data_IF_482137739482
#
_entry.id   IF_482137739482
#
_cell.length_a   1.000
_cell.length_b   1.000
_cell.length_c   1.000
_cell.angle_alpha   90.00
_cell.angle_beta   90.00
_cell.angle_gamma   90.00
#
_symmetry.space_group_name_H-M   'P 1'
#
loop_
_entity.id
_entity.type
_entity.pdbx_description
1 polymer ?
#
# COMPACT_ATOMS: atom_id res chain seq x y z
N UNK A 1 -20.64 -15.29 1.41
CA UNK A 1 -21.61 -15.96 0.83
C UNK A 1 -20.70 -16.38 -0.55
N UNK A 2 -20.68 -15.38 -1.64
CA UNK A 2 -20.00 -15.38 -2.94
C UNK A 2 -18.79 -16.78 -2.88
N UNK A 3 -17.83 -16.46 -1.85
CA UNK A 3 -16.54 -16.79 -1.60
C UNK A 3 -16.53 -18.53 -1.88
N UNK A 4 -17.60 -18.67 -0.79
CA UNK A 4 -17.96 -19.82 -0.63
C UNK A 4 -18.41 -20.93 -1.35
N UNK A 5 -18.60 -20.60 -2.91
CA UNK A 5 -19.43 -20.84 -4.39
C UNK A 5 -17.99 -20.78 -5.19
N UNK A 6 -17.01 -20.70 -4.57
CA UNK A 6 -15.32 -20.35 -5.54
C UNK A 6 -15.00 -22.12 -6.16
N UNK A 7 -14.76 -21.86 -7.26
CA UNK A 7 -13.88 -23.24 -7.17
C UNK A 7 -12.68 -23.27 -6.69
N UNK A 8 -11.99 -21.74 -6.97
CA UNK A 8 -10.74 -21.38 -6.35
C UNK A 8 -10.60 -20.43 -5.85
N UNK A 9 -9.74 -19.73 -5.24
CA UNK A 9 -9.36 -18.74 -5.06
C UNK A 9 -8.21 -18.28 -5.85
N UNK A 10 -7.80 -16.39 -6.00
CA UNK A 10 -6.80 -16.20 -6.82
C UNK A 10 -6.39 -15.22 -5.95
N UNK A 11 -5.02 -15.61 -5.74
CA UNK A 11 -4.19 -14.37 -4.44
C UNK A 11 -3.23 -14.23 -5.40
N UNK A 12 -3.28 -12.69 -5.34
CA UNK A 12 -2.37 -11.90 -6.31
C UNK A 12 -1.48 -10.81 -5.72
N UNK A 13 -1.82 -11.08 -4.58
CA UNK A 13 -0.82 -10.03 -3.64
C UNK A 13 -0.04 -10.96 -2.29
N UNK A 14 0.95 -10.89 -1.67
CA UNK A 14 1.49 -12.32 -0.60
C UNK A 14 0.67 -11.88 0.67
N UNK A 15 -0.13 -10.82 1.04
CA UNK A 15 -0.92 -10.25 2.42
C UNK A 15 -2.04 -11.10 2.06
N UNK A 16 -2.66 -11.33 0.89
CA UNK A 16 -4.09 -11.82 1.31
C UNK A 16 -3.35 -13.79 1.24
N UNK A 17 -2.53 -14.47 1.57
CA UNK A 17 -2.21 -15.60 1.37
C UNK A 17 -2.71 -16.35 2.70
N UNK A 18 -2.74 -15.01 3.67
CA UNK A 18 -3.10 -15.87 5.02
C UNK A 18 -4.79 -16.45 5.18
N UNK A 19 -5.55 -15.78 3.96
CA UNK A 19 -7.16 -15.81 4.10
C UNK A 19 -7.51 -16.65 2.95
N UNK A 20 -6.88 -17.05 2.22
CA UNK A 20 -6.51 -17.98 1.40
C UNK A 20 -6.58 -19.29 1.98
N UNK A 21 -5.71 -19.51 3.13
CA UNK A 21 -5.39 -20.67 3.59
C UNK A 21 -6.28 -20.71 4.41
N UNK A 22 -6.47 -19.79 5.54
CA UNK A 22 -8.05 -19.99 6.45
C UNK A 22 -9.59 -20.67 5.27
N UNK A 23 -9.26 -20.10 4.42
CA UNK A 23 -10.39 -19.95 3.72
C UNK A 23 -9.97 -21.65 2.96
N UNK A 24 -9.03 -22.01 2.36
CA UNK A 24 -8.41 -23.42 2.31
C UNK A 24 -8.72 -24.88 3.61
N UNK A 25 -8.36 -24.12 4.53
CA UNK A 25 -8.85 -25.26 5.64
C UNK A 25 -9.93 -25.38 5.84
N UNK A 26 -10.66 -24.08 5.88
CA UNK A 26 -11.96 -24.14 6.53
C UNK A 26 -13.30 -24.17 5.58
N UNK A 27 -13.26 -24.07 4.07
CA UNK A 27 -14.48 -23.97 3.29
C UNK A 27 -13.73 -25.20 2.03
N UNK A 28 -12.13 -25.80 2.54
CA UNK A 28 -12.01 -26.72 1.18
C UNK A 28 -11.53 -25.83 -0.28
N UNK A 29 -11.63 -24.74 -0.04
CA UNK A 29 -11.53 -23.67 -1.52
C UNK A 29 -10.26 -23.97 -1.87
N UNK A 30 -9.55 -24.39 -2.83
CA UNK A 30 -8.17 -24.63 -2.73
C UNK A 30 -7.39 -22.92 -3.69
N UNK A 31 -6.61 -22.81 -3.71
CA UNK A 31 -6.17 -21.49 -4.09
C UNK A 31 -4.63 -21.30 -4.66
N UNK A 32 -4.77 -20.42 -5.44
CA UNK A 32 -3.71 -20.56 -6.50
C UNK A 32 -3.17 -19.06 -6.47
N UNK A 33 -1.79 -18.98 -5.90
CA UNK A 33 -0.95 -17.90 -6.24
C UNK A 33 -0.78 -17.16 -7.50
N UNK A 34 -0.65 -16.02 -7.76
CA UNK A 34 -0.15 -15.28 -9.05
C UNK A 34 0.86 -14.11 -8.35
N UNK A 35 2.23 -13.97 -8.81
CA UNK A 35 2.96 -13.09 -7.84
C UNK A 35 3.05 -12.28 -9.17
N UNK A 36 3.15 -11.16 -8.62
CA UNK A 36 3.56 -9.65 -9.73
C UNK A 36 5.27 -9.90 -9.81
N UNK A 37 5.43 -10.08 -11.29
CA UNK A 37 6.71 -10.67 -11.70
C UNK A 37 7.28 -9.98 -12.68
N UNK A 38 8.37 -9.23 -12.48
CA UNK A 38 8.85 -8.55 -13.49
C UNK A 38 10.17 -9.57 -14.60
N UNK A 39 11.02 -11.12 -13.90
CA UNK A 39 11.36 -11.71 -14.91
C UNK A 39 10.35 -12.40 -16.04
N UNK A 40 10.92 -11.96 -17.30
CA UNK A 40 10.19 -12.99 -18.31
C UNK A 40 9.85 -14.42 -18.32
N UNK A 41 11.26 -15.01 -17.88
CA UNK A 41 11.28 -16.54 -17.64
C UNK A 41 10.43 -16.94 -16.75
N UNK A 42 10.52 -16.17 -15.69
CA UNK A 42 9.65 -17.04 -14.29
C UNK A 42 8.07 -16.59 -15.21
N UNK A 43 7.93 -15.32 -15.36
CA UNK A 43 6.24 -15.48 -15.95
C UNK A 43 5.84 -16.47 -16.52
N UNK A 44 6.73 -16.70 -17.50
CA UNK A 44 6.71 -17.85 -18.11
C UNK A 44 6.32 -19.27 -17.56
N UNK A 45 7.02 -19.73 -16.84
CA UNK A 45 7.04 -20.45 -15.74
C UNK A 45 5.74 -20.43 -15.27
N UNK A 46 5.52 -19.31 -14.46
CA UNK A 46 4.35 -19.22 -13.41
C UNK A 46 2.88 -19.26 -14.37
N UNK A 47 2.78 -18.91 -15.59
CA UNK A 47 1.62 -18.95 -16.64
C UNK A 47 1.38 -20.49 -16.29
N UNK A 48 2.47 -21.20 -17.41
CA UNK A 48 2.69 -22.75 -17.07
C UNK A 48 2.23 -24.17 -15.89
N UNK A 49 2.85 -23.36 -15.20
CA UNK A 49 1.99 -23.91 -13.50
C UNK A 49 0.78 -23.69 -13.59
N UNK A 50 0.22 -22.19 -13.78
CA UNK A 50 -1.61 -21.93 -13.61
C UNK A 50 -2.16 -22.45 -14.87
N UNK A 51 -1.68 -22.84 -15.43
CA UNK A 51 -2.32 -23.26 -16.76
C UNK A 51 -2.50 -25.11 -16.49
N UNK A 52 -1.70 -25.00 -16.29
CA UNK A 52 -1.52 -26.98 -15.77
C UNK A 52 -2.69 -27.22 -14.70
N UNK A 53 -2.77 -25.98 -13.77
CA UNK A 53 -3.51 -26.49 -12.27
C UNK A 53 -4.89 -26.31 -12.58
N UNK A 54 -5.50 -25.37 -14.04
CA UNK A 54 -6.36 -25.59 -14.21
C UNK A 54 -6.84 -26.37 -15.92
N UNK A 55 -5.87 -27.36 -15.80
CA UNK A 55 -6.01 -27.93 -17.10
C UNK A 55 -6.27 -26.83 -18.30
N UNK A 56 -5.69 -25.86 -18.74
CA UNK A 56 -5.69 -25.18 -19.92
C UNK A 56 -4.46 -24.19 -20.42
N UNK A 57 -4.26 -24.43 -21.16
CA UNK A 57 -2.90 -23.83 -22.46
C UNK A 57 -3.00 -22.29 -22.61
N UNK A 58 -1.74 -21.97 -21.72
CA UNK A 58 -2.09 -20.24 -21.96
C UNK A 58 -1.03 -19.87 -23.02
N UNK A 59 -1.61 -19.64 -24.18
CA UNK A 59 -0.80 -18.57 -25.44
C UNK A 59 -0.30 -17.35 -25.27
N UNK A 60 1.31 -17.07 -24.77
CA UNK A 60 1.46 -16.20 -24.54
C UNK A 60 2.76 -15.49 -25.18
N UNK A 61 3.05 -16.10 -26.34
CA UNK A 61 4.29 -16.27 -27.24
C UNK A 61 4.01 -14.63 -27.44
N UNK A 62 3.43 -13.90 -27.89
CA UNK A 62 2.93 -12.58 -28.58
C UNK A 62 3.58 -11.89 -27.88
N UNK A 63 2.54 -11.52 -26.43
CA UNK A 63 2.66 -10.64 -25.35
C UNK A 63 4.45 -10.57 -24.72
N UNK A 64 5.13 -12.09 -24.90
CA UNK A 64 6.22 -12.24 -24.08
C UNK A 64 7.31 -11.54 -24.93
N UNK A 65 7.08 -11.59 -26.30
CA UNK A 65 7.76 -11.27 -27.43
C UNK A 65 7.66 -9.59 -27.09
N UNK A 66 5.97 -8.94 -27.08
CA UNK A 66 6.44 -7.50 -27.04
C UNK A 66 6.65 -7.24 -25.90
N UNK A 67 7.28 -7.73 -24.56
CA UNK A 67 8.02 -7.10 -23.37
C UNK A 67 9.04 -6.78 -23.70
N UNK A 68 9.76 -8.62 -24.52
CA UNK A 68 11.11 -8.39 -24.85
C UNK A 68 11.26 -6.71 -25.69
N UNK A 69 10.43 -6.94 -26.88
CA UNK A 69 10.87 -5.94 -27.32
C UNK A 69 10.79 -4.34 -26.82
N UNK A 70 9.78 -4.15 -25.53
CA UNK A 70 10.28 -3.30 -25.06
C UNK A 70 11.17 -3.02 -24.44
N UNK A 71 11.74 -3.95 -23.94
CA UNK A 71 13.20 -3.57 -23.10
C UNK A 71 13.98 -3.23 -23.86
N UNK A 72 14.04 -4.07 -25.45
CA UNK A 72 15.21 -3.59 -26.49
C UNK A 72 14.87 -2.13 -26.86
N UNK A 73 13.85 -1.38 -26.94
CA UNK A 73 13.20 -0.28 -27.20
C UNK A 73 13.93 0.87 -26.00
N UNK A 74 13.62 0.41 -24.98
CA UNK A 74 14.16 1.23 -24.06
C UNK A 74 15.13 1.13 -23.71
N UNK A 75 16.26 -0.25 -24.22
CA UNK A 75 17.47 0.11 -23.88
C UNK A 75 18.00 1.09 -25.42
N UNK A 76 17.94 0.68 -26.34
CA UNK A 76 18.44 2.03 -27.46
C UNK A 76 18.06 3.52 -27.46
N UNK A 77 17.17 3.27 -26.04
CA UNK A 77 17.00 5.21 -25.68
C UNK A 77 18.03 5.46 -24.71
N UNK A 78 17.77 4.66 -23.57
CA UNK A 78 18.91 4.81 -22.46
C UNK A 78 19.76 3.37 -22.45
N UNK A 79 21.10 3.66 -23.09
CA UNK A 79 22.05 2.44 -23.10
C UNK A 79 22.76 2.19 -22.01
N UNK A 80 22.84 3.09 -21.06
CA UNK A 80 23.49 3.04 -19.50
C UNK A 80 23.07 3.43 -18.67
N UNK A 81 21.73 3.62 -18.40
CA UNK A 81 21.10 3.54 -17.28
C UNK A 81 21.62 3.09 -15.48
N UNK A 82 21.70 3.96 -14.66
CA UNK A 82 21.89 3.16 -13.12
C UNK A 82 20.72 3.72 -12.39
N UNK A 83 19.95 2.01 -11.99
CA UNK A 83 18.31 2.75 -10.80
C UNK A 83 18.40 2.51 -9.72
N UNK A 84 17.76 3.07 -8.92
CA UNK A 84 17.41 3.09 -7.74
C UNK A 84 16.04 2.53 -7.98
N UNK A 85 15.85 1.49 -6.67
CA UNK A 85 14.37 0.71 -6.90
C UNK A 85 13.90 1.04 -5.95
N UNK A 86 13.11 1.49 -5.32
CA UNK A 86 11.58 1.68 -4.42
C UNK A 86 10.86 0.92 -3.99
N UNK A 87 10.43 0.61 -3.04
CA UNK A 87 9.44 -0.63 -2.31
C UNK A 87 7.82 -0.08 -2.59
N UNK A 88 7.30 1.82 -2.62
CA UNK A 88 6.68 2.22 -3.00
C UNK A 88 6.08 2.24 -4.22
N UNK A 89 6.04 0.99 -4.94
CA UNK A 89 5.69 0.73 -6.38
C UNK A 89 4.94 -0.59 -6.20
N UNK A 90 3.95 -0.79 -7.33
CA UNK A 90 3.75 -2.24 -7.51
C UNK A 90 4.25 -2.97 -8.13
N UNK A 91 5.55 -3.62 -7.21
CA UNK A 91 6.36 -4.50 -7.15
C UNK A 91 7.42 -4.54 -5.83
N UNK A 92 7.41 -6.06 -6.33
CA UNK A 92 8.48 -6.52 -4.72
C UNK A 92 9.77 -5.66 -5.45
N UNK A 93 10.83 -4.69 -5.07
CA UNK A 93 12.15 -4.19 -5.26
C UNK A 93 13.33 -5.10 -5.64
N UNK A 94 12.80 -6.04 -4.66
CA UNK A 94 13.95 -6.86 -5.04
C UNK A 94 14.18 -8.13 -6.35
N UNK A 95 13.22 -8.42 -6.52
CA UNK A 95 12.06 -8.85 -7.54
C UNK A 95 12.99 -8.21 -8.42
N UNK A 96 12.40 -7.00 -9.00
CA UNK A 96 11.84 -6.27 -9.78
C UNK A 96 13.41 -5.56 -10.15
N UNK A 97 14.92 -5.72 -9.12
CA UNK A 97 16.16 -5.13 -9.57
C UNK A 97 16.96 -6.17 -9.93
N UNK A 98 16.19 -7.74 -9.54
CA UNK A 98 17.00 -8.80 -9.92
C UNK A 98 16.43 -8.97 -11.50
N UNK A 99 15.42 -8.35 -12.02
CA UNK A 99 14.90 -8.48 -13.45
C UNK A 99 15.36 -7.82 -14.48
N UNK A 100 15.67 -6.05 -13.88
CA UNK A 100 16.54 -5.57 -14.00
C UNK A 100 17.85 -6.03 -14.47
N UNK A 101 18.93 -6.20 -13.65
CA UNK A 101 20.07 -6.79 -13.90
C UNK A 101 20.38 -7.99 -14.39
N UNK A 102 19.46 -8.94 -14.54
CA UNK A 102 19.20 -10.01 -15.62
C UNK A 102 18.86 -9.35 -17.12
N UNK A 103 18.33 -8.28 -17.21
CA UNK A 103 18.07 -7.83 -18.81
C UNK A 103 19.59 -6.94 -18.70
N UNK A 104 20.63 -6.95 -17.80
CA UNK A 104 21.89 -6.18 -18.36
C UNK A 104 22.17 -4.77 -18.03
N UNK A 105 20.90 -4.10 -17.47
CA UNK A 105 21.26 -3.05 -16.80
C UNK A 105 21.58 -2.67 -15.24
N UNK A 106 22.48 -1.73 -14.77
CA UNK A 106 23.06 -1.47 -13.58
C UNK A 106 21.78 -0.92 -12.37
N UNK A 107 21.96 -1.61 -11.60
CA UNK A 107 20.92 -1.51 -10.15
C UNK A 107 21.87 -1.08 -8.97
N UNK A 108 22.48 0.47 -8.30
CA UNK A 108 22.81 0.91 -8.12
C UNK A 108 22.55 0.46 -6.42
N UNK A 109 20.96 0.72 -6.54
CA UNK A 109 20.11 1.31 -4.85
C UNK A 109 18.91 0.46 -5.08
N UNK A 110 18.69 -0.44 -3.92
CA UNK A 110 17.66 -1.00 -3.75
C UNK A 110 16.62 -0.35 -2.60
N UNK A 111 15.45 0.31 -2.43
CA UNK A 111 15.12 0.53 -1.07
C UNK A 111 13.40 -0.07 -0.65
N UNK A 112 13.87 -0.85 0.58
CA UNK A 112 12.89 -1.96 0.73
C UNK A 112 13.12 -2.56 2.13
N UNK A 113 12.20 -3.27 2.69
CA UNK A 113 12.10 -3.80 3.55
C UNK A 113 12.74 -5.76 3.60
N UNK A 114 13.55 -6.49 4.41
CA UNK A 114 14.24 -7.37 3.89
C UNK A 114 12.83 -8.61 4.46
N UNK A 115 12.11 -9.70 3.62
CA UNK A 115 11.75 -10.66 4.46
C UNK A 115 11.85 -11.89 3.92
N UNK A 116 11.61 -12.96 4.70
CA UNK A 116 11.54 -14.53 4.59
C UNK A 116 11.30 -14.90 2.78
N UNK A 117 10.43 -13.36 2.82
CA UNK A 117 10.06 -14.03 1.01
C UNK A 117 11.18 -13.64 -0.04
N UNK A 118 11.43 -12.44 0.36
CA UNK A 118 12.26 -11.80 -1.07
C UNK A 118 13.79 -12.10 -0.52
N UNK A 119 14.35 -12.92 0.25
CA UNK A 119 15.70 -13.94 0.03
C UNK A 119 16.39 -14.01 -0.89
N UNK A 120 15.30 -14.78 -1.42
CA UNK A 120 15.65 -15.61 -2.90
C UNK A 120 16.54 -14.63 -3.63
N UNK A 121 15.84 -13.82 -4.36
CA UNK A 121 16.05 -12.35 -4.92
C UNK A 121 17.52 -11.64 -4.52
N UNK A 122 17.34 -11.93 -3.39
CA UNK A 122 18.36 -10.97 -2.50
C UNK A 122 19.88 -11.66 -2.46
N UNK A 123 19.56 -12.72 -2.39
CA UNK A 123 20.92 -14.61 -2.78
C UNK A 123 21.56 -14.37 -4.04
N UNK A 124 20.56 -13.63 -5.48
CA UNK A 124 20.81 -13.70 -6.70
C UNK A 124 21.55 -12.45 -7.07
N UNK A 125 20.85 -11.08 -6.36
CA UNK A 125 21.53 -10.27 -6.56
C UNK A 125 22.73 -10.13 -5.86
N UNK A 126 23.58 -10.65 -5.02
CA UNK A 126 24.46 -10.69 -4.24
C UNK A 126 25.62 -11.33 -5.10
N UNK A 127 25.05 -12.28 -6.09
CA UNK A 127 25.96 -13.29 -7.13
C UNK A 127 26.09 -12.17 -8.54
N UNK A 128 25.36 -11.61 -8.65
CA UNK A 128 25.17 -10.99 -10.18
C UNK A 128 24.92 -9.33 -10.33
N UNK A 129 25.17 -8.54 -8.77
CA UNK A 129 25.44 -7.38 -8.85
C UNK A 129 25.89 -7.29 -7.11
N UNK A 130 26.94 -7.83 -6.66
CA UNK A 130 27.77 -7.22 -5.53
C UNK A 130 27.67 -5.96 -4.71
N UNK A 131 28.04 -5.08 -5.74
CA UNK A 131 27.91 -3.47 -5.61
C UNK A 131 26.52 -2.70 -5.39
N UNK A 132 25.31 -3.37 -5.55
CA UNK A 132 23.78 -3.09 -5.48
C UNK A 132 23.52 -2.68 -3.40
N UNK A 133 23.33 -2.10 -3.65
CA UNK A 133 23.15 -1.06 -1.75
C UNK A 133 21.54 -1.48 -1.39
N UNK A 134 21.11 -1.85 -0.47
CA UNK A 134 20.06 -2.22 0.13
C UNK A 134 19.85 -1.03 0.84
N UNK A 135 19.17 -0.14 1.12
CA UNK A 135 18.63 0.62 2.12
C UNK A 135 17.26 -0.13 2.91
N UNK A 136 16.87 0.43 4.25
CA UNK A 136 15.85 0.40 4.51
C UNK A 136 15.27 1.81 4.72
N UNK A 137 13.65 2.11 4.30
CA UNK A 137 13.20 3.43 4.73
C UNK A 137 13.06 2.97 6.46
N UNK A 138 12.49 2.46 6.88
CA UNK A 138 12.48 2.34 8.59
C UNK A 138 13.84 2.44 9.24
N UNK A 139 14.74 3.03 8.36
CA UNK A 139 16.32 2.83 9.42
C UNK A 139 16.38 4.82 9.53
N UNK A 140 16.33 5.08 10.83
CA UNK A 140 16.39 6.28 10.82
C UNK A 140 17.04 7.42 10.35
N UNK A 141 18.57 6.53 9.86
CA UNK A 141 20.08 7.28 9.15
C UNK A 141 19.60 7.94 8.00
N UNK A 142 18.41 6.72 7.58
CA UNK A 142 18.13 7.31 5.98
C UNK A 142 17.34 9.18 5.73
N UNK A 143 16.76 9.56 6.89
CA UNK A 143 16.78 11.34 6.73
C UNK A 143 17.84 12.21 6.68
N UNK A 144 19.28 11.25 6.81
CA UNK A 144 20.75 12.22 6.89
C UNK A 144 21.27 11.29 4.81
N UNK A 145 20.99 10.82 4.40
CA UNK A 145 21.08 10.06 2.97
C UNK A 145 21.47 11.49 1.73
N UNK A 146 22.68 10.85 1.28
CA UNK A 146 22.86 11.79 0.22
C UNK A 146 23.22 11.60 -0.73
N UNK A 147 22.65 11.41 -1.70
CA UNK A 147 22.39 10.75 -3.11
C UNK A 147 23.85 10.92 -4.13
N UNK A 148 24.55 12.50 -3.41
CA UNK A 148 25.74 12.79 -4.23
C UNK A 148 26.44 11.75 -5.19
N UNK A 149 27.03 11.04 -4.72
CA UNK A 149 28.35 9.84 -4.57
C UNK A 149 27.04 8.34 -5.60
N UNK A 150 25.76 8.56 -5.04
CA UNK A 150 25.13 7.09 -5.73
C UNK A 150 25.10 6.50 -7.44
N UNK A 151 25.37 7.47 -7.94
CA UNK A 151 25.15 7.87 -9.95
C UNK A 151 24.11 7.12 -10.10
N UNK A 152 23.32 7.15 -9.55
CA UNK A 152 21.66 6.83 -9.95
C UNK A 152 21.32 8.05 -11.17
N UNK A 153 21.00 7.14 -12.09
CA UNK A 153 20.30 8.10 -13.00
C UNK A 153 18.71 8.42 -13.56
N UNK A 154 18.50 6.86 -12.88
CA UNK A 154 16.90 6.65 -12.93
C UNK A 154 16.16 6.05 -11.71
N UNK A 155 14.99 6.29 -11.73
CA UNK A 155 14.43 6.29 -10.03
C UNK A 155 13.00 5.22 -10.50
N UNK A 156 12.43 4.14 -9.82
CA UNK A 156 11.44 3.53 -9.91
C UNK A 156 10.97 3.30 -8.71
N UNK A 157 9.87 3.81 -8.13
CA UNK A 157 9.03 3.83 -6.97
C UNK A 157 8.98 4.91 -6.34
N UNK A 158 8.16 5.48 -5.72
CA UNK A 158 7.87 7.12 -4.89
C UNK A 158 9.23 7.39 -4.01
N UNK A 159 9.06 6.07 -3.23
CA UNK A 159 10.65 6.29 -2.13
C UNK A 159 12.18 6.77 -3.05
N UNK A 160 12.04 5.74 -4.13
CA UNK A 160 13.42 6.04 -4.66
C UNK A 160 13.35 7.30 -5.25
N UNK A 161 12.17 7.88 -5.65
CA UNK A 161 11.99 9.43 -6.74
C UNK A 161 12.47 10.53 -5.95
N UNK A 162 11.78 10.04 -4.17
CA UNK A 162 12.12 10.79 -3.26
C UNK A 162 13.73 11.06 -2.87
N UNK A 163 14.36 10.03 -2.90
CA UNK A 163 16.00 9.83 -2.21
C UNK A 163 16.30 10.66 -3.74
N UNK A 164 16.70 10.55 -4.77
CA UNK A 164 16.72 11.30 -6.00
C UNK A 164 16.35 12.55 -6.45
N UNK A 165 16.10 13.32 -5.79
CA UNK A 165 14.97 14.11 -6.78
C UNK A 165 14.97 15.08 -7.68
N UNK A 166 16.75 14.79 -8.52
CA UNK A 166 16.89 15.53 -9.37
C UNK A 166 16.84 14.32 -10.83
N UNK A 167 16.87 13.15 -10.41
CA UNK A 167 16.60 12.17 -11.31
C UNK A 167 15.11 12.13 -12.52
N UNK A 168 15.80 11.62 -13.20
CA UNK A 168 14.27 10.74 -14.10
C UNK A 168 13.49 9.85 -13.28
N UNK A 169 12.53 9.49 -13.18
CA UNK A 169 11.77 8.38 -12.66
C UNK A 169 10.63 8.54 -13.04
N UNK A 170 9.81 7.17 -12.66
CA UNK A 170 8.65 6.89 -12.52
C UNK A 170 7.94 6.25 -10.97
N UNK A 171 6.59 6.66 -10.76
CA UNK A 171 6.25 6.49 -8.96
C UNK A 171 6.22 4.61 -9.52
N UNK A 172 5.69 4.40 -10.34
CA UNK A 172 4.69 2.65 -10.79
C UNK A 172 4.31 1.92 -9.37
N UNK A 173 3.04 3.07 -9.37
CA UNK A 173 2.09 2.60 -8.41
C UNK A 173 0.33 2.86 -8.80
N UNK A 174 0.22 2.64 -10.10
CA UNK A 174 -0.91 3.06 -10.62
C UNK A 174 -1.96 2.41 -9.99
N UNK A 175 -3.37 2.47 -10.14
CA UNK A 175 -4.21 1.37 -9.22
C UNK A 175 -4.71 0.63 -10.20
N UNK A 176 -4.31 0.83 -11.72
CA UNK A 176 -4.74 -0.49 -12.87
C UNK A 176 -3.77 -0.60 -13.26
N UNK A 177 -2.64 -1.05 -12.44
CA UNK A 177 -1.39 -1.35 -13.68
C UNK A 177 -0.83 -2.99 -13.98
N UNK A 178 -1.39 -3.53 -15.01
CA UNK A 178 -0.75 -4.54 -15.67
C UNK A 178 -0.15 -5.87 -14.88
N UNK A 179 -0.24 -6.93 -15.21
CA UNK A 179 0.32 -8.32 -14.78
C UNK A 179 1.33 -8.63 -15.88
N UNK A 180 2.04 -9.68 -15.29
CA UNK A 180 2.88 -10.42 -16.15
C UNK A 180 3.82 -9.73 -17.06
N UNK A 181 3.27 -10.18 -18.62
CA UNK A 181 4.59 -10.01 -19.55
C UNK A 181 4.14 -8.18 -20.04
N UNK A 182 2.52 -8.30 -19.55
CA UNK A 182 1.86 -6.43 -19.97
C UNK A 182 2.14 -5.78 -18.48
N UNK A 183 2.93 -6.29 -17.92
CA UNK A 183 3.52 -5.49 -16.83
C UNK A 183 4.67 -5.34 -17.37
N UNK A 184 5.60 -5.96 -17.65
CA UNK A 184 7.32 -5.52 -18.34
C UNK A 184 6.86 -4.48 -19.40
N UNK A 185 6.19 -5.10 -19.93
CA UNK A 185 5.83 -3.70 -22.08
C UNK A 185 5.77 -2.41 -20.98
N UNK A 186 4.75 -2.55 -20.22
CA UNK A 186 4.34 -1.09 -19.88
C UNK A 186 5.45 -0.09 -19.10
N UNK A 187 6.10 -1.25 -18.16
CA UNK A 187 7.14 -0.75 -17.01
C UNK A 187 8.45 -0.32 -18.19
N UNK A 188 8.34 -0.51 -18.88
CA UNK A 188 9.98 0.07 -20.17
C UNK A 188 8.92 0.73 -20.84
N UNK A 189 7.71 0.94 -21.19
CA UNK A 189 7.09 2.34 -21.93
C UNK A 189 7.21 3.50 -20.85
N UNK A 190 6.55 3.31 -19.94
CA UNK A 190 6.74 4.03 -18.60
C UNK A 190 7.93 4.57 -18.99
N UNK A 191 8.89 3.55 -18.61
CA UNK A 191 10.32 4.65 -18.24
C UNK A 191 11.24 5.05 -19.93
N UNK A 192 10.78 4.49 -20.93
CA UNK A 192 11.25 5.08 -22.75
C UNK A 192 10.68 6.92 -22.60
N UNK A 193 9.37 7.14 -22.19
CA UNK A 193 8.65 8.02 -22.12
C UNK A 193 9.45 9.02 -20.69
N UNK A 194 9.72 8.64 -19.50
CA UNK A 194 10.45 9.43 -18.92
C UNK A 194 11.79 9.78 -18.96
N UNK A 195 12.38 9.29 -19.69
CA UNK A 195 13.32 9.41 -20.10
C UNK A 195 13.65 10.64 -21.62
N UNK A 196 12.68 10.27 -22.71
CA UNK A 196 12.50 11.26 -23.80
C UNK A 196 11.80 12.10 -23.55
N UNK A 197 10.74 12.38 -22.61
CA UNK A 197 10.25 13.89 -22.51
C UNK A 197 11.31 14.48 -21.92
N UNK A 198 11.56 15.70 -22.93
CA UNK A 198 12.38 16.76 -22.12
C UNK A 198 11.34 17.53 -21.22
N UNK A 199 12.26 17.84 -20.43
CA UNK A 199 11.86 18.52 -19.04
C UNK A 199 11.29 20.15 -19.64
N UNK A 200 9.97 19.69 -19.42
CA UNK A 200 8.59 20.36 -18.99
C UNK A 200 7.77 19.92 -18.08
N UNK A 201 8.39 20.86 -17.18
CA UNK A 201 7.68 20.98 -15.93
C UNK A 201 6.58 19.59 -15.07
N UNK A 202 7.45 18.92 -13.75
CA UNK A 202 6.87 17.85 -13.36
C UNK A 202 4.94 17.09 -13.79
N UNK A 203 5.91 15.69 -14.27
CA UNK A 203 4.47 14.66 -14.57
C UNK A 203 3.27 14.44 -13.82
N UNK A 204 3.61 15.55 -12.21
CA UNK A 204 2.61 14.87 -11.24
C UNK A 204 1.50 16.48 -11.64
N UNK A 205 1.78 17.17 -12.30
CA UNK A 205 0.86 18.02 -13.15
C UNK A 205 0.25 17.97 -14.33
N UNK A 206 0.96 16.95 -15.42
CA UNK A 206 0.27 16.86 -16.68
C UNK A 206 -0.68 15.35 -16.28
N UNK A 207 -0.40 14.28 -15.30
CA UNK A 207 -1.88 13.59 -14.55
C UNK A 207 -2.94 14.05 -13.96
N UNK A 208 -2.56 14.98 -13.47
CA UNK A 208 -4.21 15.67 -12.97
C UNK A 208 -4.43 16.53 -14.33
N UNK A 209 -3.98 17.34 -15.26
CA UNK A 209 -4.80 17.76 -16.49
C UNK A 209 -5.48 16.54 -16.96
N UNK A 210 -5.04 15.48 -17.30
CA UNK A 210 -5.83 14.52 -18.29
C UNK A 210 -7.13 13.92 -17.69
N UNK A 211 -6.78 14.16 -16.58
CA UNK A 211 -8.41 13.66 -15.65
C UNK A 211 -9.66 14.61 -15.01
N UNK A 212 -9.05 16.09 -15.90
CA UNK A 212 -9.71 17.06 -15.16
C UNK A 212 -10.86 17.41 -16.22
N UNK A 213 -10.80 17.30 -17.42
CA UNK A 213 -11.51 17.29 -18.86
C UNK A 213 -12.72 17.18 -18.83
N UNK A 214 -13.86 16.42 -17.96
CA UNK A 214 -14.63 16.09 -17.16
C UNK A 214 -15.76 16.95 -16.03
N UNK A 215 -15.77 17.63 -16.08
CA UNK A 215 -17.26 18.54 -16.18
C UNK A 215 -17.15 19.59 -15.47
N UNK A 216 -17.97 20.66 -15.74
CA UNK A 216 -18.06 22.42 -14.94
C UNK A 216 -18.32 21.97 -13.80
N UNK A 217 -18.45 21.77 -12.95
CA UNK A 217 -18.95 21.28 -11.67
C UNK A 217 -17.60 21.37 -10.98
N UNK A 218 -16.73 20.88 -11.43
CA UNK A 218 -15.71 20.62 -10.31
C UNK A 218 -14.80 22.16 -10.76
N UNK A 219 -14.78 22.69 -11.59
CA UNK A 219 -14.01 24.28 -12.05
C UNK A 219 -14.45 25.21 -10.88
N UNK A 220 -15.54 24.79 -10.15
CA UNK A 220 -15.70 26.13 -8.86
C UNK A 220 -15.38 25.03 -7.90
N UNK A 221 -14.86 24.03 -7.51
CA UNK A 221 -13.74 23.67 -6.23
C UNK A 221 -12.37 23.67 -7.24
N UNK A 222 -11.84 23.67 -7.85
CA UNK A 222 -10.48 24.19 -8.31
C UNK A 222 -10.38 25.12 -8.31
N UNK A 223 -10.92 26.09 -8.47
CA UNK A 223 -10.82 27.66 -7.79
C UNK A 223 -10.84 27.89 -6.45
N UNK A 224 -11.46 27.16 -5.30
CA UNK A 224 -11.36 26.92 -3.90
C UNK A 224 -9.81 26.63 -3.53
N UNK A 225 -9.80 25.04 -4.05
CA UNK A 225 -8.35 24.96 -3.91
C UNK A 225 -7.18 25.97 -4.02
N UNK A 226 -7.10 26.25 -5.42
CA UNK A 226 -6.45 26.93 -5.96
C UNK A 226 -5.88 28.18 -5.12
N UNK A 227 -7.36 29.04 -4.55
CA UNK A 227 -7.24 29.63 -3.58
C UNK A 227 -6.32 29.48 -2.64
N UNK A 228 -6.85 28.08 -1.67
CA UNK A 228 -6.15 28.02 -1.06
C UNK A 228 -4.55 27.61 -0.89
N UNK A 229 -4.40 26.91 -2.40
CA UNK A 229 -2.98 26.70 -2.16
C UNK A 229 -2.47 27.76 -2.25
N UNK A 230 -2.27 29.52 -3.12
CA UNK A 230 -1.92 30.61 -2.65
C UNK A 230 -1.96 31.11 -1.62
N UNK A 231 -2.87 30.43 -0.53
CA UNK A 231 -2.48 31.42 0.53
C UNK A 231 -1.88 30.90 1.13
N UNK A 232 -1.73 29.40 1.36
CA UNK A 232 -0.58 28.25 2.24
C UNK A 232 1.11 28.83 1.48
N UNK A 233 0.80 29.01 0.24
CA UNK A 233 2.16 29.49 -0.50
C UNK A 233 2.90 30.89 -0.06
N UNK A 234 1.70 31.43 0.26
CA UNK A 234 2.17 33.16 0.69
C UNK A 234 2.32 32.89 2.47
N UNK A 235 2.35 31.77 3.38
CA UNK A 235 2.89 31.38 4.62
C UNK A 235 4.03 30.79 5.10
N UNK A 236 5.11 31.18 4.10
CA UNK A 236 6.29 29.80 3.78
C UNK A 236 7.55 30.35 5.07
N UNK A 237 6.91 30.91 6.12
CA UNK A 237 7.51 30.80 7.18
C UNK A 237 7.65 29.61 8.66
N UNK A 238 6.65 28.94 8.62
CA UNK A 238 6.08 28.29 9.06
C UNK A 238 6.00 26.64 9.52
N UNK A 239 5.61 26.35 7.58
CA UNK A 239 6.01 24.59 7.88
C UNK A 239 7.18 24.61 7.14
N UNK A 240 8.27 23.61 7.77
CA UNK A 240 9.46 22.59 7.35
C UNK A 240 8.51 21.55 6.53
N UNK A 241 8.77 22.21 4.59
CA UNK A 241 8.50 20.86 3.93
C UNK A 241 9.01 19.45 4.09
N UNK A 242 8.24 18.75 4.75
CA UNK A 242 8.46 17.44 5.05
C UNK A 242 8.68 17.01 6.04
N UNK A 243 7.99 18.09 7.25
CA UNK A 243 8.02 17.10 8.56
C UNK A 243 7.49 16.03 9.20
N UNK A 244 6.29 15.80 7.96
CA UNK A 244 5.11 14.56 8.08
C UNK A 244 5.78 13.60 7.12
N UNK A 245 6.90 13.90 6.72
CA UNK A 245 7.71 12.51 5.99
C UNK A 245 8.81 11.86 6.89
N UNK A 246 8.73 12.50 8.10
CA UNK A 246 9.89 12.15 9.18
C UNK A 246 9.15 11.65 10.27
N UNK A 247 7.77 12.27 10.56
CA UNK A 247 6.50 11.64 11.89
C UNK A 247 5.78 10.96 11.09
N UNK A 248 5.60 10.34 11.17
CA UNK A 248 4.24 9.37 11.04
C UNK A 248 3.26 9.87 11.79
N UNK A 249 2.08 10.46 11.56
CA UNK A 249 1.17 11.01 13.09
C UNK A 249 0.13 10.13 13.29
N UNK A 250 0.28 8.98 12.30
CA UNK A 250 -0.18 8.05 12.79
C UNK A 250 0.21 6.55 13.38
N UNK A 251 -0.25 5.87 14.11
CA UNK A 251 0.24 4.36 14.24
C UNK A 251 -0.11 3.34 13.43
N UNK A 252 0.74 3.03 12.79
CA UNK A 252 0.35 2.29 11.30
C UNK A 252 -0.69 1.21 11.64
N UNK A 253 -0.35 0.45 12.41
CA UNK A 253 -1.55 -0.49 12.61
C UNK A 253 -2.67 -0.55 12.47
N UNK A 254 -3.25 0.30 13.70
CA UNK A 254 -4.49 0.86 14.24
C UNK A 254 -5.31 1.59 13.25
N UNK A 255 -4.42 2.51 12.26
CA UNK A 255 -4.97 3.47 11.36
C UNK A 255 -5.09 2.41 9.85
N UNK A 256 -4.20 1.63 9.46
CA UNK A 256 -4.55 0.45 8.74
C UNK A 256 -6.23 -0.19 8.93
N UNK A 257 -6.16 -0.52 10.08
CA UNK A 257 -7.23 -1.07 10.56
C UNK A 257 -8.56 -0.67 9.82
N UNK A 258 -8.28 0.75 11.17
CA UNK A 258 -9.60 1.83 10.58
C UNK A 258 -9.45 2.25 8.87
N UNK A 259 -8.83 2.44 8.02
CA UNK A 259 -8.89 2.90 6.73
C UNK A 259 -9.75 1.34 5.82
N UNK A 260 -8.83 0.11 5.99
CA UNK A 260 -9.87 -1.26 5.57
C UNK A 260 -11.09 -1.60 5.93
N UNK A 261 -11.43 -1.27 7.32
CA UNK A 261 -13.11 -1.42 7.82
C UNK A 261 -13.61 -0.21 7.30
N UNK A 262 -13.78 0.74 7.06
CA UNK A 262 -14.24 2.04 7.30
C UNK A 262 -14.66 1.77 5.36
N UNK A 263 -14.04 1.38 4.72
CA UNK A 263 -14.98 1.26 3.45
C UNK A 263 -15.87 0.06 3.24
N UNK A 264 -16.34 -0.69 3.83
CA UNK A 264 -16.92 -1.77 4.44
C UNK A 264 -18.32 -2.05 4.76
N UNK A 265 -18.16 -0.12 5.31
CA UNK A 265 -19.45 0.26 5.89
C UNK A 265 -19.67 -0.21 6.80
N UNK A 266 -19.31 -0.28 8.21
CA UNK A 266 -19.56 -0.67 9.35
C UNK A 266 -19.69 0.77 10.65
N UNK A 267 -19.34 0.14 11.55
CA UNK A 267 -19.69 0.87 13.00
C UNK A 267 -18.19 0.68 13.79
N UNK A 268 -17.52 1.43 13.39
CA UNK A 268 -16.21 1.65 13.91
C UNK A 268 -15.75 2.15 15.28
N UNK A 269 -15.35 1.48 16.05
CA UNK A 269 -14.72 1.82 17.68
C UNK A 269 -13.48 1.67 17.70
N UNK A 270 -12.92 3.04 17.98
CA UNK A 270 -11.47 3.41 18.03
C UNK A 270 -11.62 2.91 20.09
N UNK A 271 -10.73 2.17 20.45
CA UNK A 271 -10.75 2.51 21.70
C UNK A 271 -9.63 3.04 22.54
N UNK A 272 -10.04 3.94 22.63
CA UNK A 272 -9.30 5.04 23.04
C UNK A 272 -9.43 6.17 24.11
N UNK A 273 -8.89 7.19 24.43
CA UNK A 273 -9.33 8.26 25.45
C UNK A 273 -10.01 9.50 24.79
N UNK A 274 -9.81 9.58 22.90
CA UNK A 274 -9.98 10.69 22.40
C UNK A 274 -8.34 10.98 21.25
N UNK A 275 -7.56 10.96 21.25
CA UNK A 275 -6.53 11.39 20.66
C UNK A 275 -5.85 10.41 19.71
N UNK A 276 -6.43 9.35 19.64
CA UNK A 276 -5.51 8.38 18.62
C UNK A 276 -7.09 8.42 17.51
N UNK A 277 -8.27 8.45 17.87
CA UNK A 277 -9.54 8.54 17.12
C UNK A 277 -9.35 10.09 16.22
N UNK A 278 -8.81 11.09 16.86
CA UNK A 278 -8.74 12.29 16.46
C UNK A 278 -7.85 12.24 15.50
N UNK A 279 -6.42 11.38 15.45
CA UNK A 279 -5.47 11.28 14.71
C UNK A 279 -6.26 10.56 13.54
N UNK A 280 -6.95 9.68 13.10
CA UNK A 280 -6.88 8.85 12.48
C UNK A 280 -8.02 9.79 11.60
N UNK A 281 -9.43 10.24 12.41
CA UNK A 281 -10.48 11.25 11.79
C UNK A 281 -10.06 12.42 11.29
N UNK A 282 -8.83 13.28 12.08
CA UNK A 282 -8.55 14.62 11.38
C UNK A 282 -7.72 14.82 10.29
N UNK A 283 -7.21 13.70 9.67
CA UNK A 283 -6.39 13.25 8.28
C UNK A 283 -7.92 13.23 7.09
N UNK A 284 -8.35 14.29 6.53
CA UNK A 284 -8.91 14.60 5.19
C UNK A 284 -8.36 13.23 4.55
N UNK A 285 -9.29 12.72 4.46
CA UNK A 285 -9.06 11.33 3.49
C UNK A 285 -10.65 11.66 2.54
N UNK A 286 -10.33 12.15 1.12
CA UNK A 286 -11.30 12.18 0.36
C UNK A 286 -12.39 10.98 0.40
N UNK A 287 -11.42 9.96 0.58
CA UNK A 287 -13.00 8.35 0.61
C UNK A 287 -13.47 8.49 1.69
N UNK A 288 -13.90 9.23 2.92
CA UNK A 288 -14.12 9.75 4.02
C UNK A 288 -15.73 10.31 3.93
N UNK A 289 -15.71 11.38 2.74
CA UNK A 289 -16.79 12.11 2.83
C UNK A 289 -17.80 11.49 1.60
N UNK A 290 -17.57 10.14 1.27
CA UNK A 290 -18.81 9.41 0.16
C UNK A 290 -19.00 8.44 1.12
N UNK A 291 -19.07 7.75 2.09
CA UNK A 291 -18.87 6.46 2.87
C UNK A 291 -20.05 6.19 3.94
N UNK A 292 -20.33 5.32 3.92
CA UNK A 292 -21.59 4.64 4.93
C UNK A 292 -20.91 4.33 6.52
N UNK A 293 -19.79 4.03 6.70
CA UNK A 293 -19.12 3.84 7.55
C UNK A 293 -19.16 5.34 8.74
N UNK A 294 -19.14 4.69 10.11
CA UNK A 294 -19.52 5.55 11.35
C UNK A 294 -18.08 5.28 12.22
N UNK A 295 -17.52 6.58 12.76
CA UNK A 295 -16.00 6.54 13.31
C UNK A 295 -16.43 7.09 14.82
N UNK A 296 -16.26 6.21 16.05
CA UNK A 296 -16.34 6.62 17.42
C UNK A 296 -15.00 6.61 18.11
N UNK A 297 -15.10 6.78 18.89
CA UNK A 297 -14.13 6.91 20.05
C UNK A 297 -14.62 6.48 21.17
N UNK A 298 -14.40 5.08 21.80
CA UNK A 298 -14.58 4.88 22.77
C UNK A 298 -14.71 5.64 24.62
N UNK A 299 -13.64 6.86 24.12
CA UNK A 299 -13.59 8.07 25.09
C UNK A 299 -13.40 7.28 26.26
N UNK A 300 -12.21 6.31 26.50
CA UNK A 300 -11.55 6.08 27.89
C UNK A 300 -11.34 6.98 28.90
N UNK A 301 -11.54 6.41 29.83
CA UNK A 301 -10.93 7.45 31.32
C UNK A 301 -10.07 7.33 31.76
N UNK A 302 -9.61 7.80 32.82
CA UNK A 302 -8.53 7.60 34.15
C UNK A 302 -9.59 6.16 35.06
N UNK A 303 -10.73 6.25 34.90
CA UNK A 303 -11.66 5.59 35.98
C UNK A 303 -11.91 4.27 34.96
N UNK A 304 -11.99 4.89 33.88
CA UNK A 304 -12.45 3.60 32.79
C UNK A 304 -11.42 2.41 32.63
N UNK A 305 -10.05 3.05 32.38
CA UNK A 305 -9.10 2.02 32.31
C UNK A 305 -8.41 1.43 33.86
N UNK A 306 -8.88 2.24 35.43
CA UNK A 306 -8.29 1.44 36.52
C UNK A 306 -9.60 0.31 36.54
N UNK A 307 -10.54 0.54 36.47
CA UNK A 307 -11.67 -0.44 36.77
C UNK A 307 -12.09 -1.23 35.46
N UNK A 308 -11.77 -1.12 34.69
CA UNK A 308 -11.90 -2.15 33.56
C UNK A 308 -13.39 -2.48 32.88
N UNK A 309 -14.02 -0.95 32.80
CA UNK A 309 -15.44 -0.57 32.43
C UNK A 309 -15.48 -0.99 30.78
N UNK A 310 -15.90 -2.32 30.70
CA UNK A 310 -16.02 -2.68 29.11
C UNK A 310 -17.71 -2.69 29.21
N UNK A 311 -18.51 -2.82 30.12
CA UNK A 311 -20.17 -2.13 30.06
C UNK A 311 -20.07 -0.68 29.74
N UNK A 312 -19.21 0.06 29.57
CA UNK A 312 -19.74 1.08 28.94
C UNK A 312 -19.22 1.43 27.21
N UNK A 313 -18.45 0.98 26.85
CA UNK A 313 -18.14 0.44 25.77
C UNK A 313 -19.13 -0.36 24.75
N UNK A 314 -19.55 -1.17 25.36
CA UNK A 314 -20.37 -2.37 25.13
C UNK A 314 -21.91 -1.28 25.29
N UNK A 315 -22.04 -0.99 25.85
CA UNK A 315 -23.74 0.21 26.16
C UNK A 315 -23.77 1.47 24.89
N UNK A 316 -22.34 2.06 24.73
CA UNK A 316 -22.32 2.70 23.78
C UNK A 316 -22.18 2.13 22.41
N UNK A 317 -21.61 0.77 22.07
CA UNK A 317 -22.00 0.59 20.68
C UNK A 317 -23.48 -0.22 20.46
N UNK A 318 -24.05 -0.37 21.39
CA UNK A 318 -25.38 -1.27 21.17
C UNK A 318 -26.17 -0.06 20.62
N UNK A 319 -26.05 1.32 21.82
CA UNK A 319 -26.67 2.59 21.29
C UNK A 319 -26.15 2.90 19.95
N UNK A 320 -24.77 2.87 19.19
CA UNK A 320 -24.82 3.19 17.67
C UNK A 320 -25.51 2.49 16.99
N UNK A 321 -26.00 0.93 17.20
CA UNK A 321 -25.88 0.13 16.31
C UNK A 321 -27.48 -0.06 16.32
N UNK A 322 -27.86 0.67 16.78
CA UNK A 322 -29.78 0.85 17.42
C UNK A 322 -29.57 2.07 16.07
N UNK A 323 -28.93 2.61 15.86
CA UNK A 323 -29.18 3.99 15.03
C UNK A 323 -28.79 4.11 13.57
N UNK A 324 -27.58 3.45 13.33
CA UNK A 324 -27.33 3.22 12.35
C UNK A 324 -27.08 1.96 11.35
N UNK A 325 -27.89 2.12 10.32
CA UNK A 325 -27.66 0.94 9.36
C UNK A 325 -26.56 0.47 9.22
N UNK A 326 -25.68 -0.77 9.79
CA UNK A 326 -24.31 -0.99 9.33
C UNK A 326 -24.69 -2.82 9.58
N UNK A 327 -23.45 -3.54 8.93
CA UNK A 327 -23.50 -4.50 8.50
C UNK A 327 -22.62 -5.41 9.32
N UNK A 328 -22.13 -4.58 10.60
CA UNK A 328 -20.74 -5.11 11.33
C UNK A 328 -20.27 -3.79 12.17
N UNK A 329 -19.46 -4.17 13.17
CA UNK A 329 -18.82 -2.89 13.35
C UNK A 329 -17.73 -3.76 14.16
N UNK A 330 -15.83 -3.11 14.24
CA UNK A 330 -15.08 -3.10 14.40
C UNK A 330 -14.51 -2.32 16.07
N UNK A 331 -13.96 -3.29 16.51
CA UNK A 331 -13.37 -2.74 17.58
C UNK A 331 -12.17 -2.81 17.76
N UNK A 332 -10.97 -1.54 17.22
CA UNK A 332 -9.99 -1.09 17.34
C UNK A 332 -8.82 -0.68 18.34
N UNK A 333 -8.04 -1.74 18.54
CA UNK A 333 -6.81 -1.27 19.72
C UNK A 333 -6.38 0.01 19.54
N UNK A 334 -5.44 0.32 21.16
CA UNK A 334 -4.71 1.83 20.62
C UNK A 334 -3.49 1.53 22.02
N UNK A 335 -2.28 1.95 21.82
CA UNK A 335 -1.78 1.76 23.22
C UNK A 335 -2.83 1.45 24.35
N UNK A 336 -3.46 2.57 24.79
CA UNK A 336 -3.91 2.27 26.21
C UNK A 336 -4.78 1.15 26.81
N UNK A 337 -5.81 0.72 25.58
CA UNK A 337 -6.24 -0.70 25.86
C UNK A 337 -5.10 -2.44 26.20
N UNK A 338 -4.05 -1.87 25.50
CA UNK A 338 -2.74 -3.22 25.20
C UNK A 338 -2.33 -2.64 26.74
N UNK A 339 -2.00 -1.26 27.39
CA UNK A 339 -1.85 -1.15 28.35
C UNK A 339 -2.46 -1.71 29.73
N UNK A 340 -3.56 -1.55 29.24
CA UNK A 340 -4.33 -2.46 30.60
C UNK A 340 -4.69 -3.99 30.25
N UNK A 341 -4.14 -4.30 29.35
CA UNK A 341 -4.28 -5.66 28.91
C UNK A 341 -5.71 -5.84 28.78
N UNK A 342 -6.54 -4.71 28.36
CA UNK A 342 -8.27 -5.18 27.19
C UNK A 342 -8.40 -6.80 27.20
N UNK A 343 -9.13 -7.56 27.26
CA UNK A 343 -9.82 -8.75 26.69
C UNK A 343 -10.66 -8.40 25.82
N UNK A 344 -10.25 -8.09 23.98
CA UNK A 344 -10.85 -8.28 23.62
C UNK A 344 -12.03 -9.05 23.21
N UNK A 345 -11.32 -10.45 23.22
CA UNK A 345 -12.37 -11.65 23.15
C UNK A 345 -13.37 -12.29 23.87
N UNK A 346 -13.30 -11.52 25.46
CA UNK A 346 -14.56 -11.24 26.12
C UNK A 346 -15.71 -10.05 25.56
N UNK A 347 -14.84 -8.97 24.91
CA UNK A 347 -15.70 -8.00 24.83
C UNK A 347 -16.12 -7.79 23.41
N UNK A 348 -15.62 -8.71 22.43
CA UNK A 348 -16.47 -9.17 21.29
C UNK A 348 -17.77 -9.94 21.45
N UNK A 349 -17.74 -11.24 22.29
CA UNK A 349 -18.65 -11.94 22.99
C UNK A 349 -20.03 -10.91 23.09
N UNK A 350 -19.41 -9.93 24.32
CA UNK A 350 -20.20 -8.83 25.49
C UNK A 350 -21.12 -7.95 23.84
N UNK A 351 -20.29 -7.55 23.23
CA UNK A 351 -20.97 -6.67 22.41
C UNK A 351 -22.04 -7.41 20.94
N UNK A 352 -21.80 -8.41 20.26
CA UNK A 352 -21.99 -9.75 19.37
C UNK A 352 -23.73 -9.90 20.41
N UNK A 353 -23.46 -10.27 22.00
CA UNK A 353 -24.69 -10.35 22.58
C UNK A 353 -25.41 -9.48 22.57
N UNK A 354 -24.98 -8.53 22.41
CA UNK A 354 -26.21 -6.89 22.59
C UNK A 354 -26.64 -6.43 21.40
N UNK A 355 -25.88 -6.21 20.32
CA UNK A 355 -25.75 -5.61 19.15
C UNK A 355 -27.17 -6.18 17.94
N UNK A 356 -26.83 -8.09 18.24
CA UNK A 356 -26.79 -8.74 16.82
C UNK A 356 -25.99 -8.57 15.96
N UNK A 357 -24.93 -7.81 15.99
CA UNK A 357 -24.22 -8.00 15.08
C UNK A 357 -22.94 -8.54 14.90
N UNK A 358 -22.22 -9.08 13.65
CA UNK A 358 -20.98 -9.25 13.76
C UNK A 358 -20.09 -8.38 14.26
N UNK A 359 -19.19 -8.65 15.27
CA UNK A 359 -18.23 -7.29 16.07
C UNK A 359 -16.88 -8.36 15.05
N UNK A 360 -16.19 -7.72 15.09
CA UNK A 360 -14.74 -7.95 15.14
C UNK A 360 -13.62 -7.26 15.91
N UNK A 361 -12.63 -7.65 16.41
CA UNK A 361 -12.02 -6.91 17.30
C UNK A 361 -10.41 -7.11 16.92
N UNK A 362 -9.81 -6.21 16.64
CA UNK A 362 -8.69 -5.77 16.32
C UNK A 362 -7.45 -5.57 17.42
N UNK A 363 -6.70 -6.16 17.80
CA UNK A 363 -6.00 -5.87 19.01
C UNK A 363 -4.40 -5.43 18.14
N UNK A 364 -4.99 -3.92 18.03
CA UNK A 364 -3.73 -3.03 17.66
C UNK A 364 -2.85 -2.48 18.61
N UNK A 365 -1.90 -2.19 18.91
CA UNK A 365 -1.37 -1.39 20.29
C UNK A 365 -0.88 0.02 19.90
N UNK A 366 -0.74 0.73 18.44
CA UNK A 366 0.24 1.43 17.85
C UNK A 366 1.37 1.72 17.72
N UNK A 367 1.98 0.25 17.87
CA UNK A 367 3.58 0.03 17.41
C UNK A 367 4.07 -0.63 16.72
N UNK A 368 2.89 -1.64 16.06
CA UNK A 368 3.14 -2.47 14.90
C UNK A 368 2.85 -2.13 13.61
N UNK A 369 3.87 -2.19 12.80
CA UNK A 369 3.67 -1.95 11.58
C UNK A 369 2.98 -3.02 10.56
N UNK A 370 3.03 -4.17 11.26
CA UNK A 370 2.46 -5.19 10.25
C UNK A 370 1.49 -6.41 10.76
N UNK A 371 0.68 -6.19 11.75
CA UNK A 371 0.52 -7.40 12.57
C UNK A 371 -1.18 -6.98 12.15
N UNK A 372 -1.28 -6.55 10.98
CA UNK A 372 -2.97 -6.21 10.96
C UNK A 372 -3.40 -6.75 9.53
#
# INVERSE_FOLDING_TARGET
KKMSEANFNLVLHPEARFAAEDFHDRLKIPFIELRRLYQIDKIGSQYQAFGAALGIEFHAEEQKKQAQEAIESFRKVCPDPVFAVGECANADPFELSLALVKYGFKVAEIYGTITGENFIYIRQLKKLSPQTKIFSNMEPTMLYYDPAESGVTLTIGKDACYYHPNTKGIHWNEERQPFGYAGVRRLFEALELAVTEQAEGNVLQKQVEVIGSKSQEAIEEQSQEALFKEEVDKKEDVYVRGLWKGLTPFAPDQSGAASVFYELGGILVICDAGGCTGNVCGFDEPRWFGERSAIFSAGLRDMDAILGRDDRLVAKLTDAAEKIDANFAAVIGTPVPAVIATDYRALQRMCEKKTNLPILTVDTNGMELYDV
#
